data_IF_130514136732
#
_entry.id   IF_130514136732
#
_cell.length_a   1.000
_cell.length_b   1.000
_cell.length_c   1.000
_cell.angle_alpha   90.00
_cell.angle_beta   90.00
_cell.angle_gamma   90.00
#
_symmetry.space_group_name_H-M   'P 1'
#
loop_
_entity.id
_entity.type
_entity.pdbx_description
1 polymer ?
#
# COMPACT_ATOMS: atom_id res chain seq x y z
N UNK A 1 -15.78 -1.12 18.77
CA UNK A 1 -15.68 -0.13 19.01
C UNK A 1 -16.58 1.08 17.43
N UNK A 2 -17.55 1.74 17.52
CA UNK A 2 -17.96 1.85 16.43
C UNK A 2 -17.18 3.24 16.08
N UNK A 3 -16.78 3.16 14.96
CA UNK A 3 -15.36 4.22 13.81
C UNK A 3 -16.28 5.93 14.20
N UNK A 4 -15.91 6.53 14.61
CA UNK A 4 -16.72 8.22 14.83
C UNK A 4 -16.32 8.90 13.04
N UNK A 5 -17.13 9.02 12.38
CA UNK A 5 -16.83 9.61 11.13
C UNK A 5 -16.36 10.90 11.09
N UNK A 6 -16.49 12.06 12.11
CA UNK A 6 -16.37 13.08 12.40
C UNK A 6 -14.63 13.03 13.37
N UNK A 7 -14.04 12.48 13.88
CA UNK A 7 -12.59 11.95 14.13
C UNK A 7 -11.95 11.70 12.46
N UNK A 8 -12.28 11.43 11.98
CA UNK A 8 -12.12 11.38 10.68
C UNK A 8 -11.31 12.22 9.80
N UNK A 9 -12.19 12.94 9.54
CA UNK A 9 -12.45 14.13 8.82
C UNK A 9 -11.35 15.00 9.56
N UNK A 10 -11.29 14.93 10.55
CA UNK A 10 -10.20 16.08 11.52
C UNK A 10 -9.43 15.57 11.27
N UNK A 11 -9.25 14.51 11.18
CA UNK A 11 -7.28 13.57 11.39
C UNK A 11 -6.91 13.86 9.85
N UNK A 12 -7.56 13.61 8.82
CA UNK A 12 -7.76 14.29 7.10
C UNK A 12 -7.03 15.68 7.31
N UNK A 13 -8.16 16.37 7.77
CA UNK A 13 -8.00 18.52 8.09
C UNK A 13 -6.56 18.26 8.70
N UNK A 14 -6.28 17.86 9.68
CA UNK A 14 -4.87 17.88 10.29
C UNK A 14 -3.42 17.46 9.75
N UNK A 15 -3.76 16.51 9.18
CA UNK A 15 -2.29 16.30 7.87
C UNK A 15 -2.52 16.79 6.42
N UNK A 16 -3.42 17.30 6.28
CA UNK A 16 -3.34 18.50 5.16
C UNK A 16 -2.50 19.47 5.82
N UNK A 17 -2.36 19.99 6.86
CA UNK A 17 -1.58 21.56 7.35
C UNK A 17 -0.57 20.35 7.60
N UNK A 18 -0.11 19.95 8.20
CA UNK A 18 1.72 19.39 8.42
C UNK A 18 2.32 19.35 6.91
N UNK A 19 1.64 19.45 5.85
CA UNK A 19 2.17 19.09 4.79
C UNK A 19 2.64 19.92 3.58
N UNK A 20 1.96 21.40 4.05
CA UNK A 20 2.14 22.77 3.56
C UNK A 20 3.72 23.51 3.91
N UNK A 21 4.77 23.27 4.42
CA UNK A 21 5.79 23.40 5.22
C UNK A 21 6.96 23.60 3.45
N UNK A 22 6.48 22.43 2.55
CA UNK A 22 7.14 22.38 1.12
C UNK A 22 6.56 22.63 -0.26
N UNK A 23 5.27 23.36 0.08
CA UNK A 23 3.89 23.05 -1.26
C UNK A 23 4.28 24.17 -2.26
N UNK A 24 4.79 23.35 -3.34
CA UNK A 24 4.95 24.56 -4.60
C UNK A 24 3.84 25.06 -5.68
N UNK A 25 3.06 25.55 -5.85
CA UNK A 25 1.89 26.01 -7.02
C UNK A 25 2.44 25.16 -7.82
N UNK A 26 1.79 24.63 -8.67
CA UNK A 26 1.53 24.00 -10.17
C UNK A 26 2.43 22.98 -10.04
N UNK A 27 3.07 22.12 -8.91
CA UNK A 27 3.71 21.14 -8.71
C UNK A 27 2.69 20.17 -8.39
N UNK A 28 2.69 18.80 -8.91
CA UNK A 28 1.78 17.39 -8.63
C UNK A 28 2.22 17.53 -7.45
N UNK A 29 0.89 16.98 -6.41
CA UNK A 29 1.01 16.74 -5.38
C UNK A 29 0.42 14.84 -5.21
N UNK A 30 1.16 14.20 -4.61
CA UNK A 30 1.61 12.85 -4.27
C UNK A 30 0.95 12.59 -2.68
N UNK A 31 -0.39 12.04 -2.76
CA UNK A 31 -0.66 11.25 -1.37
C UNK A 31 -0.24 10.20 -0.58
N UNK A 32 0.46 10.21 0.47
CA UNK A 32 1.24 9.07 0.97
C UNK A 32 0.74 8.66 2.20
N UNK A 33 -0.22 7.55 1.82
CA UNK A 33 -0.76 6.72 3.15
C UNK A 33 0.42 6.18 3.55
N UNK A 34 0.11 6.04 5.11
CA UNK A 34 1.04 5.15 5.75
C UNK A 34 -0.28 4.68 6.96
N UNK A 35 0.44 3.02 6.74
CA UNK A 35 0.01 1.83 7.71
C UNK A 35 0.80 1.27 8.92
N UNK A 36 2.21 1.70 8.94
CA UNK A 36 3.05 0.66 9.07
C UNK A 36 4.33 0.02 9.13
N UNK A 37 4.27 -1.16 9.21
CA UNK A 37 5.39 -2.61 8.66
C UNK A 37 6.84 -1.77 8.34
N UNK A 38 7.59 -2.82 8.05
CA UNK A 38 9.20 -2.90 8.25
C UNK A 38 9.58 -1.55 7.42
N UNK A 39 8.90 -0.43 6.42
CA UNK A 39 9.53 0.60 5.86
C UNK A 39 9.17 1.64 6.93
N UNK A 40 8.74 1.42 7.84
CA UNK A 40 8.19 2.71 8.77
C UNK A 40 9.30 1.90 9.82
N UNK A 41 9.94 0.77 10.09
CA UNK A 41 10.42 -0.01 10.98
C UNK A 41 11.67 0.43 11.58
N UNK A 42 12.05 0.62 13.48
CA UNK A 42 13.31 0.91 13.52
C UNK A 42 14.28 -0.15 14.65
N UNK A 43 15.36 -0.53 14.73
CA UNK A 43 15.89 -1.28 15.36
C UNK A 43 16.98 -0.85 15.60
N UNK A 44 18.05 -1.84 16.05
CA UNK A 44 19.82 -1.85 16.27
C UNK A 44 19.80 -1.33 15.17
N UNK A 45 20.65 -0.58 15.21
CA UNK A 45 21.85 -0.09 14.03
C UNK A 45 22.96 -1.25 13.20
N UNK A 46 22.60 -1.69 11.99
CA UNK A 46 22.74 -2.86 10.97
C UNK A 46 22.51 -4.03 11.61
N UNK A 47 21.65 -4.32 12.18
CA UNK A 47 20.24 -5.68 12.41
C UNK A 47 19.66 -5.53 11.53
N UNK A 48 19.00 -6.79 11.00
CA UNK A 48 17.80 -7.15 9.40
C UNK A 48 16.77 -7.33 10.88
N UNK A 49 16.65 -7.76 12.01
CA UNK A 49 15.87 -8.90 12.83
C UNK A 49 15.64 -7.79 14.46
N UNK A 50 14.73 -7.63 14.80
CA UNK A 50 14.57 -7.65 16.49
C UNK A 50 14.23 -5.96 16.27
N UNK A 51 13.75 -5.82 15.04
CA UNK A 51 13.50 -3.75 14.78
C UNK A 51 11.58 -4.29 15.33
N UNK A 52 10.92 -2.83 15.76
CA UNK A 52 9.74 -2.45 15.89
C UNK A 52 9.30 -1.92 14.57
N UNK A 53 8.39 -2.53 14.08
CA UNK A 53 7.04 -2.43 12.93
C UNK A 53 6.73 -0.97 12.97
N UNK A 54 6.84 0.34 12.41
CA UNK A 54 5.78 1.39 12.41
C UNK A 54 6.49 2.29 13.03
N UNK A 55 7.69 1.95 13.74
CA UNK A 55 8.45 3.06 14.84
C UNK A 55 8.68 4.79 14.20
N UNK A 56 8.68 4.93 13.09
CA UNK A 56 8.59 5.86 12.28
C UNK A 56 7.46 6.88 12.22
N UNK A 57 7.22 8.09 12.18
CA UNK A 57 5.90 8.10 11.69
C UNK A 57 5.62 8.72 9.99
N UNK A 58 4.65 9.33 9.95
CA UNK A 58 4.96 9.26 8.38
C UNK A 58 5.64 10.58 8.26
N UNK A 59 6.42 11.76 8.65
CA UNK A 59 6.82 12.86 8.14
C UNK A 59 8.12 12.49 8.33
N UNK A 60 8.99 11.32 9.21
CA UNK A 60 9.90 10.91 9.53
C UNK A 60 10.30 9.90 8.69
N UNK A 61 9.47 8.98 7.61
CA UNK A 61 9.85 8.13 6.61
C UNK A 61 9.66 9.25 5.45
N UNK A 62 9.03 9.97 5.12
CA UNK A 62 9.36 11.09 4.08
C UNK A 62 10.32 12.09 4.46
N UNK A 63 10.81 12.14 5.25
CA UNK A 63 12.11 13.07 5.73
C UNK A 63 13.10 12.57 5.51
N UNK A 64 13.20 10.87 5.52
CA UNK A 64 13.90 9.94 4.97
C UNK A 64 14.56 10.37 3.46
N UNK A 65 13.90 10.36 2.61
CA UNK A 65 13.95 10.56 1.32
C UNK A 65 13.85 11.73 1.03
N UNK A 66 14.29 12.97 0.70
CA UNK A 66 14.87 14.10 0.61
C UNK A 66 14.29 15.01 -0.83
N UNK A 67 14.41 13.53 -1.53
CA UNK A 67 14.38 13.84 -2.88
C UNK A 67 12.99 14.14 -3.38
N UNK A 68 12.27 13.76 -2.97
CA UNK A 68 10.37 13.25 -2.99
C UNK A 68 9.68 15.10 -3.30
N UNK A 69 10.72 15.78 -2.02
CA UNK A 69 10.42 17.51 -1.70
C UNK A 69 10.43 17.87 -2.84
N UNK A 70 11.65 17.63 -3.72
CA UNK A 70 12.32 18.27 -5.21
C UNK A 70 11.09 18.33 -6.10
N UNK A 71 10.71 16.80 -6.32
CA UNK A 71 10.00 16.24 -7.68
C UNK A 71 8.27 16.74 -7.74
N UNK A 72 7.92 16.15 -6.26
CA UNK A 72 6.71 16.54 -6.37
C UNK A 72 5.94 17.01 -4.77
N UNK A 73 4.83 17.31 -4.65
CA UNK A 73 4.30 17.65 -3.56
C UNK A 73 3.54 16.37 -2.84
N UNK A 74 4.16 16.49 -1.26
CA UNK A 74 3.21 15.56 -0.43
C UNK A 74 2.38 15.61 0.24
N UNK A 75 1.29 14.81 0.19
CA UNK A 75 0.29 15.30 1.04
C UNK A 75 0.11 13.50 2.00
N UNK A 76 0.49 13.83 3.55
CA UNK A 76 0.59 13.02 4.22
C UNK A 76 -0.68 12.45 5.16
N UNK A 77 -0.55 11.07 5.11
CA UNK A 77 -1.91 10.50 5.64
C UNK A 77 -1.43 9.32 6.44
N UNK A 78 -1.66 9.26 7.65
CA UNK A 78 -1.68 8.63 8.68
C UNK A 78 -3.28 7.05 8.37
N UNK A 79 -3.23 6.14 8.44
CA UNK A 79 -4.01 5.31 8.03
C UNK A 79 -4.11 4.59 9.80
N UNK A 80 -3.19 3.71 9.63
CA UNK A 80 -2.32 3.02 11.23
C UNK A 80 -1.02 3.18 11.08
N UNK A 81 -0.89 2.57 11.97
CA UNK A 81 1.40 1.85 12.30
C UNK A 81 0.69 0.69 13.14
N UNK A 82 1.22 -0.46 12.06
CA UNK A 82 0.87 -1.70 12.94
C UNK A 82 1.45 -2.53 11.83
N UNK A 83 1.79 -3.87 12.05
CA UNK A 83 2.09 -5.18 11.09
C UNK A 83 1.02 -4.91 10.35
N UNK A 84 1.93 -5.82 9.40
CA UNK A 84 0.23 -6.20 8.45
C UNK A 84 -0.27 -7.09 8.49
N UNK A 85 0.29 -8.30 9.53
CA UNK A 85 -0.62 -9.45 10.00
C UNK A 85 -1.92 -8.75 10.70
N UNK A 86 -1.77 -7.66 11.19
CA UNK A 86 -2.41 -7.17 12.03
C UNK A 86 -3.47 -6.10 11.09
N UNK A 87 -3.20 -6.08 9.83
CA UNK A 87 -4.23 -5.50 8.99
C UNK A 87 -6.13 -6.09 9.13
N UNK A 88 -6.92 -5.49 9.07
CA UNK A 88 -7.86 -6.15 9.31
C UNK A 88 -8.92 -5.35 8.01
N UNK A 89 -10.17 -5.86 8.09
CA UNK A 89 -10.78 -5.84 7.23
C UNK A 89 -11.76 -4.50 7.27
N UNK A 90 -11.54 -3.73 8.35
CA UNK A 90 -12.52 -2.61 9.00
C UNK A 90 -11.27 -1.44 8.46
N UNK A 91 -9.85 -2.07 8.40
CA UNK A 91 -8.76 -0.87 7.80
C UNK A 91 -8.36 -1.02 6.58
N UNK A 92 -8.76 -2.11 5.89
CA UNK A 92 -9.36 -1.67 4.21
C UNK A 92 -10.33 -1.12 3.95
N UNK A 93 -11.55 -1.31 4.28
CA UNK A 93 -12.10 -0.21 4.32
C UNK A 93 -12.26 0.91 4.72
N UNK A 94 -11.44 1.44 5.19
CA UNK A 94 -10.74 2.99 5.85
C UNK A 94 -9.82 3.63 4.49
N UNK A 95 -9.09 2.47 4.20
CA UNK A 95 -7.70 2.91 2.89
C UNK A 95 -8.74 3.09 1.85
N UNK A 96 -9.41 2.25 1.45
CA UNK A 96 -10.08 2.64 0.06
C UNK A 96 -11.19 3.88 0.20
N UNK A 97 -11.43 3.99 0.98
CA UNK A 97 -12.83 5.09 1.14
C UNK A 97 -11.57 6.68 1.38
N UNK A 98 -10.68 6.38 1.97
CA UNK A 98 -9.92 7.71 2.47
C UNK A 98 -9.29 7.99 0.44
N UNK A 99 -9.00 6.84 -0.22
CA UNK A 99 -8.32 7.13 -1.54
C UNK A 99 -9.75 8.04 -2.20
N UNK A 100 -10.48 7.28 -2.29
CA UNK A 100 -11.96 7.18 -3.13
C UNK A 100 -12.31 9.15 -3.00
N UNK A 101 -12.29 9.01 -1.36
CA UNK A 101 -12.64 10.43 -0.61
C UNK A 101 -11.09 11.67 -1.74
N UNK A 102 -10.02 11.16 -1.66
CA UNK A 102 -9.01 11.87 -1.90
C UNK A 102 -8.74 12.69 -3.14
N UNK A 103 -9.26 10.97 -4.17
CA UNK A 103 -9.43 11.15 -5.22
C UNK A 103 -10.15 12.35 -6.22
N UNK A 104 -11.25 12.90 -5.39
CA UNK A 104 -12.11 13.63 -6.02
C UNK A 104 -11.39 15.53 -5.88
N UNK A 105 -10.44 15.05 -4.98
CA UNK A 105 -9.04 16.80 -5.56
C UNK A 105 -8.20 16.52 -6.56
N UNK A 106 -8.47 17.52 -7.66
CA UNK A 106 -7.77 17.64 -8.66
C UNK A 106 -6.29 18.01 -8.73
N UNK A 107 -6.06 18.76 -7.12
CA UNK A 107 -4.63 18.45 -7.40
C UNK A 107 -3.93 17.22 -6.92
N UNK A 108 -4.22 15.92 -6.65
CA UNK A 108 -3.73 15.19 -6.14
C UNK A 108 -3.40 14.24 -7.87
N UNK A 109 -2.39 13.89 -7.75
CA UNK A 109 -2.18 13.15 -9.02
C UNK A 109 -2.04 11.43 -8.58
N UNK A 110 -1.82 11.06 -7.88
CA UNK A 110 -1.75 9.73 -7.18
C UNK A 110 -1.43 9.52 -5.96
N UNK A 111 -1.62 8.38 -5.71
CA UNK A 111 -1.74 7.53 -4.07
C UNK A 111 -0.40 6.70 -3.86
N UNK A 112 0.36 6.85 -2.81
CA UNK A 112 1.14 5.77 -2.56
C UNK A 112 0.86 5.29 -1.15
N UNK A 113 0.61 3.78 -0.72
CA UNK A 113 0.54 3.31 0.07
C UNK A 113 1.71 2.46 0.78
N UNK A 114 2.42 3.20 1.70
CA UNK A 114 3.45 2.09 2.66
C UNK A 114 2.71 1.29 3.33
N UNK A 115 3.25 0.08 3.11
CA UNK A 115 2.59 -1.93 4.25
C UNK A 115 3.66 -2.47 4.28
N UNK A 116 3.31 -3.27 5.79
CA UNK A 116 3.98 -4.21 5.71
C UNK A 116 3.89 -5.38 4.25
N UNK A 117 4.58 -6.34 4.62
CA UNK A 117 5.00 -6.86 3.55
C UNK A 117 4.62 -8.53 3.47
N UNK A 118 3.93 -8.71 4.50
CA UNK A 118 3.68 -10.28 4.89
C UNK A 118 2.22 -10.59 4.21
N UNK A 119 0.98 -9.33 4.54
CA UNK A 119 0.10 -9.50 3.67
C UNK A 119 -0.38 -8.03 2.69
N UNK A 120 1.05 -7.86 2.50
CA UNK A 120 1.21 -6.26 1.06
C UNK A 120 -0.11 -7.01 -0.19
N UNK A 121 0.15 -8.03 -0.57
CA UNK A 121 -0.80 -8.80 -1.38
C UNK A 121 -2.34 -8.82 -1.63
N UNK A 122 -2.78 -9.20 -0.96
CA UNK A 122 -4.29 -9.05 0.31
C UNK A 122 -4.94 -7.70 0.18
N UNK A 123 -3.80 -6.31 0.70
CA UNK A 123 -4.57 -5.34 0.56
C UNK A 123 -4.61 -4.56 -0.45
N UNK A 124 -2.95 -4.93 -1.67
CA UNK A 124 -2.88 -4.26 -2.82
C UNK A 124 -4.42 -4.74 -4.18
N UNK A 125 -4.89 -6.78 -4.00
CA UNK A 125 -5.73 -6.59 -4.59
C UNK A 125 -6.64 -6.18 -3.77
N UNK A 126 -7.27 -5.83 -2.78
CA UNK A 126 -8.34 -5.59 -2.32
C UNK A 126 -8.86 -3.99 -2.84
N UNK A 127 -7.78 -3.61 -2.51
CA UNK A 127 -7.87 -1.91 -3.25
C UNK A 127 -7.79 -1.93 -4.45
N UNK A 128 -7.32 -2.99 -5.38
CA UNK A 128 -7.30 -2.69 -7.04
C UNK A 128 -8.92 -3.29 -7.47
N UNK A 129 -9.65 -4.05 -6.84
CA UNK A 129 -11.28 -4.12 -6.70
C UNK A 129 -12.02 -2.97 -5.93
N UNK A 130 -11.71 -2.26 -5.16
CA UNK A 130 -12.51 -1.11 -4.02
C UNK A 130 -12.50 -0.17 -4.36
N UNK A 131 -11.49 0.39 -5.18
CA UNK A 131 -10.92 1.96 -5.14
C UNK A 131 -11.50 2.29 -6.54
N UNK A 132 -12.17 3.38 -6.63
CA UNK A 132 -13.22 4.24 -7.75
C UNK A 132 -12.41 5.29 -8.25
N UNK A 133 -10.78 5.09 -8.65
CA UNK A 133 -10.40 6.22 -9.43
C UNK A 133 -9.27 5.18 -10.38
N UNK A 134 -8.93 6.78 -11.80
CA UNK A 134 -8.00 6.05 -12.54
C UNK A 134 -6.52 6.31 -12.20
N UNK A 135 -6.64 7.19 -11.54
CA UNK A 135 -5.26 7.98 -10.28
C UNK A 135 -4.35 6.66 -10.23
N UNK A 136 -3.06 6.65 -10.27
CA UNK A 136 -2.44 5.52 -9.93
C UNK A 136 -2.76 5.58 -8.48
N UNK A 137 -2.80 3.83 -7.90
CA UNK A 137 -2.53 3.84 -6.75
C UNK A 137 -1.27 3.05 -6.48
N UNK A 138 -0.40 2.91 -5.91
CA UNK A 138 0.96 2.18 -5.79
C UNK A 138 0.66 1.87 -3.97
N UNK A 139 0.98 0.32 -3.73
CA UNK A 139 1.42 0.03 -2.20
C UNK A 139 3.36 -0.37 -2.60
N UNK A 140 3.94 0.16 -1.73
CA UNK A 140 5.57 -0.60 -1.23
C UNK A 140 5.33 -0.90 0.08
N UNK A 141 6.83 -0.99 0.54
CA UNK A 141 7.13 -1.35 1.73
C UNK A 141 8.74 -1.51 1.16
N UNK A 142 8.96 -2.50 2.82
CA UNK A 142 10.29 -2.72 2.56
C UNK A 142 11.01 -4.07 3.48
N UNK A 143 11.79 -4.47 2.83
CA UNK A 143 12.29 -6.31 3.64
C UNK A 143 13.10 -5.81 4.36
N UNK A 144 13.91 -4.69 4.53
CA UNK A 144 14.76 -4.71 5.72
C UNK A 144 15.00 -3.09 6.28
N UNK A 145 14.74 -3.41 7.80
CA UNK A 145 14.29 -1.74 8.87
C UNK A 145 14.81 -0.98 8.39
N UNK A 146 14.70 0.67 8.43
CA UNK A 146 15.67 1.51 8.16
C UNK A 146 16.88 1.68 8.67
N UNK A 147 17.34 0.74 9.57
CA UNK A 147 17.86 0.54 10.64
C UNK A 147 19.56 -0.44 9.80
N UNK A 148 19.07 -0.81 9.10
CA UNK A 148 19.92 -2.08 8.14
C UNK A 148 20.90 -1.28 7.65
N UNK A 149 21.96 -2.13 7.38
CA UNK A 149 23.11 -1.69 6.71
C UNK A 149 22.89 -1.08 4.61
N UNK A 150 21.74 -2.13 4.83
CA UNK A 150 21.21 -2.08 3.16
C UNK A 150 20.23 -1.90 3.22
N UNK A 151 19.28 -0.72 3.71
CA UNK A 151 17.81 -0.62 4.23
C UNK A 151 17.16 -0.13 2.22
N UNK A 152 16.06 -0.84 1.74
CA UNK A 152 15.61 -0.89 0.96
C UNK A 152 14.28 0.34 1.08
N UNK A 153 13.91 0.75 2.18
CA UNK A 153 12.50 1.00 2.49
C UNK A 153 12.87 2.62 1.46
N UNK A 154 13.66 3.44 1.25
CA UNK A 154 13.61 4.98 1.40
C UNK A 154 13.97 4.22 -0.58
N UNK A 155 14.55 3.73 -1.16
CA UNK A 155 14.71 3.29 -2.72
C UNK A 155 12.74 3.05 -3.24
N UNK A 156 12.44 2.00 -2.54
CA UNK A 156 11.60 1.89 -2.63
C UNK A 156 9.91 2.73 -2.36
N UNK A 157 10.15 3.55 -1.34
CA UNK A 157 9.54 4.82 -1.47
C UNK A 157 9.41 5.59 -2.66
N UNK A 158 10.71 5.77 -2.86
CA UNK A 158 11.25 7.13 -4.13
C UNK A 158 10.28 6.60 -5.37
N UNK A 159 10.80 5.13 -5.63
CA UNK A 159 9.84 4.50 -6.87
C UNK A 159 8.37 4.54 -7.16
N UNK A 160 8.02 4.33 -5.61
CA UNK A 160 6.43 4.62 -5.70
C UNK A 160 6.30 5.66 -6.16
N UNK A 161 6.30 6.97 -5.72
CA UNK A 161 6.04 8.34 -5.88
C UNK A 161 6.21 8.24 -7.28
N UNK A 162 7.82 8.21 -7.94
CA UNK A 162 7.74 7.98 -9.41
C UNK A 162 6.52 7.50 -10.07
N UNK A 163 6.55 6.21 -9.63
CA UNK A 163 5.09 5.68 -10.21
C UNK A 163 3.42 6.19 -10.21
N UNK A 164 3.50 6.80 -8.99
CA UNK A 164 2.10 7.37 -8.61
C UNK A 164 2.22 8.87 -9.04
N UNK A 165 3.45 9.93 -9.36
CA UNK A 165 3.21 10.86 -10.21
C UNK A 165 2.93 10.51 -11.67
N UNK A 166 3.54 9.48 -12.46
CA UNK A 166 3.94 9.36 -13.79
C UNK A 166 2.35 9.13 -14.54
N UNK A 167 1.77 10.13 -15.39
CA UNK A 167 0.54 9.95 -16.31
C UNK A 167 0.67 8.35 -17.12
N UNK A 168 1.92 7.75 -16.99
CA UNK A 168 2.09 6.65 -17.87
C UNK A 168 0.96 5.36 -17.19
N UNK A 169 1.14 6.01 -15.73
CA UNK A 169 0.69 4.91 -14.54
C UNK A 169 -1.01 4.30 -14.49
N UNK A 170 -1.63 6.15 -14.70
CA UNK A 170 -3.17 5.87 -15.06
C UNK A 170 -3.46 5.34 -16.08
N UNK A 171 -4.95 4.67 -14.85
CA UNK A 171 -5.58 3.54 -15.82
C UNK A 171 -5.22 2.16 -15.65
N UNK A 172 -4.31 2.09 -14.83
CA UNK A 172 -3.72 0.27 -15.14
C UNK A 172 -3.47 0.31 -13.68
N UNK A 173 -4.72 0.04 -12.79
CA UNK A 173 -4.89 -0.52 -11.68
C UNK A 173 -4.03 0.14 -10.40
N UNK A 174 -4.10 -0.98 -9.51
CA UNK A 174 -3.38 -0.74 -8.05
C UNK A 174 -2.29 -1.60 -8.56
N UNK A 175 -0.97 -0.74 -8.19
CA UNK A 175 0.53 -0.94 -8.42
C UNK A 175 0.92 -1.86 -7.38
N UNK A 176 2.12 -2.10 -7.45
CA UNK A 176 3.34 -2.47 -6.09
C UNK A 176 4.81 -2.64 -6.74
N UNK A 177 5.40 -1.42 -6.38
CA UNK A 177 6.76 -0.97 -6.53
C UNK A 177 7.59 -1.57 -5.42
N UNK A 178 8.52 -2.98 -6.22
CA UNK A 178 9.80 -3.20 -5.22
C UNK A 178 10.72 -3.12 -5.93
N UNK A 179 12.15 -3.35 -5.44
CA UNK A 179 13.35 -3.44 -6.25
C UNK A 179 13.32 -3.66 -7.60
N UNK A 180 13.29 -2.07 -7.79
CA UNK A 180 13.35 -1.17 -9.43
C UNK A 180 11.80 -2.03 -10.17
N UNK A 181 11.05 -2.67 -10.08
CA UNK A 181 10.08 -3.53 -10.41
C UNK A 181 8.89 -2.67 -10.43
N UNK A 182 7.47 -2.80 -11.26
CA UNK A 182 6.24 -2.39 -11.18
C UNK A 182 5.74 -3.80 -11.21
N UNK A 183 4.68 -4.23 -10.39
CA UNK A 183 4.00 -5.23 -10.61
C UNK A 183 2.05 -4.74 -10.24
N UNK A 184 1.46 -5.92 -11.27
CA UNK A 184 0.00 -5.54 -11.13
C UNK A 184 -0.66 -6.34 -9.38
N UNK A 185 -1.51 -5.27 -8.97
CA UNK A 185 -2.20 -5.84 -7.27
C UNK A 185 -2.62 -7.09 -7.83
N UNK A 186 -2.78 -7.85 -8.64
CA UNK A 186 -3.62 -8.74 -9.13
C UNK A 186 -2.76 -10.26 -9.31
N UNK A 187 -1.20 -9.71 -9.51
CA UNK A 187 -0.13 -10.66 -9.73
C UNK A 187 0.81 -10.97 -8.75
N UNK A 188 0.78 -9.47 -7.88
CA UNK A 188 1.41 -9.92 -6.96
C UNK A 188 1.88 -10.58 -5.60
N UNK A 189 3.17 -11.25 -5.31
CA UNK A 189 3.37 -12.04 -4.41
C UNK A 189 4.29 -11.94 -3.69
N UNK A 190 4.32 -12.33 -1.94
CA UNK A 190 5.54 -12.33 -1.54
C UNK A 190 6.05 -13.84 -1.64
N UNK A 191 7.06 -14.24 -2.09
CA UNK A 191 7.98 -15.34 -2.24
C UNK A 191 9.34 -15.55 -1.17
N UNK A 192 9.38 -15.14 -0.60
CA UNK A 192 10.51 -15.24 0.55
C UNK A 192 10.23 -14.35 1.38
N UNK A 193 10.76 -14.87 2.73
CA UNK A 193 10.76 -14.02 4.13
C UNK A 193 11.86 -12.84 4.40
N UNK A 194 13.07 -12.88 3.73
CA UNK A 194 14.31 -12.16 4.00
C UNK A 194 14.73 -11.53 2.73
N UNK A 195 14.32 -12.02 1.53
CA UNK A 195 15.13 -11.51 0.14
C UNK A 195 14.77 -10.05 -0.04
N UNK A 196 15.42 -8.95 -0.80
CA UNK A 196 15.00 -8.24 -1.05
C UNK A 196 14.21 -8.22 -2.32
N UNK A 197 14.17 -9.12 -3.35
CA UNK A 197 13.42 -9.39 -3.96
C UNK A 197 12.31 -10.53 -3.80
N UNK A 198 11.91 -10.73 -2.42
CA UNK A 198 10.54 -11.37 -2.41
C UNK A 198 9.42 -10.76 -2.92
N UNK A 199 9.66 -9.93 -3.26
CA UNK A 199 8.19 -9.85 -3.97
C UNK A 199 8.07 -9.50 -5.29
N UNK A 200 7.23 -10.39 -6.17
CA UNK A 200 7.35 -10.50 -7.63
C UNK A 200 5.75 -10.71 -8.09
N UNK A 201 5.70 -10.97 -9.49
CA UNK A 201 4.62 -11.06 -10.18
C UNK A 201 4.20 -12.62 -10.55
N UNK A 202 4.68 -13.10 -10.20
CA UNK A 202 4.47 -15.16 -10.44
C UNK A 202 5.05 -15.08 -12.05
N UNK A 203 4.14 -15.57 -12.23
CA UNK A 203 4.29 -16.16 -13.86
C UNK A 203 3.63 -14.70 -14.46
N UNK A 204 3.22 -13.78 -14.48
CA UNK A 204 2.95 -12.83 -15.30
C UNK A 204 3.95 -12.15 -14.98
N UNK A 205 5.26 -12.31 -14.57
CA UNK A 205 5.83 -11.02 -14.10
C UNK A 205 5.95 -9.59 -14.02
N UNK A 206 6.95 -8.41 -14.21
CA UNK A 206 6.60 -7.10 -13.60
C UNK A 206 5.65 -6.59 -14.81
N UNK A 207 4.82 -5.50 -14.78
CA UNK A 207 4.30 -4.69 -15.85
C UNK A 207 5.24 -3.70 -16.75
N UNK A 208 6.43 -3.27 -15.67
CA UNK A 208 7.47 -2.10 -15.83
C UNK A 208 8.43 -2.09 -14.76
N UNK A 209 9.31 -1.33 -14.92
CA UNK A 209 10.45 -0.52 -14.00
C UNK A 209 10.41 0.60 -14.02
N UNK A 210 11.01 1.32 -12.72
CA UNK A 210 11.56 2.70 -12.50
C UNK A 210 12.89 2.78 -12.76
N UNK A 211 13.25 3.58 -13.42
CA UNK A 211 14.71 3.71 -13.47
C UNK A 211 15.21 4.66 -13.99
N UNK A 212 16.21 5.42 -12.82
CA UNK A 212 16.26 7.29 -13.02
C UNK A 212 15.34 7.76 -13.10
N UNK A 213 14.38 7.55 -12.14
CA UNK A 213 12.90 8.34 -11.92
C UNK A 213 12.11 8.53 -13.15
N UNK A 214 12.52 7.67 -14.05
CA UNK A 214 11.72 7.45 -14.95
C UNK A 214 10.90 5.86 -15.47
N UNK A 215 9.75 5.95 -15.38
CA UNK A 215 8.95 4.71 -15.28
C UNK A 215 8.63 4.27 -17.04
N UNK A 216 8.59 2.72 -16.93
CA UNK A 216 8.98 2.21 -18.41
C UNK A 216 7.83 0.86 -18.37
N UNK A 217 6.92 0.95 -19.08
CA UNK A 217 5.67 -0.24 -18.69
C UNK A 217 6.44 -1.14 -20.09
N UNK A 218 5.84 -2.38 -19.99
CA UNK A 218 6.03 -3.20 -20.90
C UNK A 218 4.97 -4.16 -21.51
N UNK A 219 3.88 -3.88 -20.14
CA UNK A 219 2.49 -4.55 -20.27
C UNK A 219 1.20 -3.68 -19.38
N UNK A 220 0.06 -4.25 -19.29
CA UNK A 220 -0.94 -3.62 -18.70
C UNK A 220 -1.83 -4.77 -18.59
N UNK A 221 -2.49 -4.32 -17.26
CA UNK A 221 -3.55 -5.16 -16.50
C UNK A 221 -4.72 -5.36 -17.92
N UNK A 222 -5.39 -6.64 -18.10
CA UNK A 222 -6.53 -7.04 -18.67
C UNK A 222 -7.62 -7.02 -18.15
N UNK A 223 -7.52 -7.26 -17.22
CA UNK A 223 -8.93 -7.33 -15.98
C UNK A 223 -9.42 -6.55 -15.36
N UNK A 224 -11.12 -6.26 -15.17
CA UNK A 224 -11.29 -5.41 -14.69
C UNK A 224 -11.10 -5.10 -13.04
N UNK A 225 -10.63 -3.62 -12.98
CA UNK A 225 -10.05 -3.43 -12.07
C UNK A 225 -10.72 -1.64 -11.46
N UNK A 226 -10.03 -1.44 -10.78
CA UNK A 226 -11.07 0.08 -9.92
C UNK A 226 -11.82 0.00 -10.13
N UNK A 227 -11.94 1.72 -11.10
CA UNK A 227 -13.22 2.33 -11.94
C UNK A 227 -14.63 0.91 -12.57
N UNK A 228 -13.80 0.23 -12.95
CA UNK A 228 -14.51 -0.74 -13.97
C UNK A 228 -15.25 -2.03 -13.01
N UNK A 229 -14.59 -2.24 -11.31
CA UNK A 229 -14.63 -3.18 -11.02
C UNK A 229 -16.21 -2.68 -10.43
N UNK A 230 -16.96 -3.88 -10.21
CA UNK A 230 -18.35 -3.72 -9.85
C UNK A 230 -18.39 -3.90 -8.07
N UNK A 231 -17.07 -3.82 -7.02
CA UNK A 231 -17.34 -3.51 -5.58
C UNK A 231 -17.18 -2.40 -5.05
N UNK A 232 -18.07 -2.21 -4.36
CA UNK A 232 -18.20 -1.01 -3.54
C UNK A 232 -18.20 -0.82 -2.35
N UNK A 233 -17.70 -0.17 -1.12
CA UNK A 233 -17.04 0.01 0.24
C UNK A 233 -17.66 1.14 0.40
N UNK A 234 -18.67 1.92 0.00
CA UNK A 234 -19.51 3.47 0.16
C UNK A 234 -20.10 3.08 1.33
N UNK A 235 -20.99 1.85 1.44
CA UNK A 235 -22.02 1.70 2.27
C UNK A 235 -21.78 0.18 3.31
N UNK A 236 -20.65 -0.29 3.00
CA UNK A 236 -20.30 -1.63 4.03
C UNK A 236 -19.92 -0.99 5.08
N UNK A 237 -20.11 -1.90 6.33
CA UNK A 237 -19.47 -1.60 7.95
C UNK A 237 -18.15 -2.57 8.19
N UNK A 238 -18.58 -3.62 7.67
CA UNK A 238 -17.64 -4.70 7.82
C UNK A 238 -17.63 -5.43 6.47
N UNK A 239 -16.36 -5.95 6.34
CA UNK A 239 -16.78 -7.46 5.47
C UNK A 239 -17.38 -8.80 6.17
N UNK A 240 -17.57 -9.78 4.87
CA UNK A 240 -17.92 -10.66 5.43
C UNK A 240 -16.76 -11.55 5.99
N UNK A 241 -17.20 -12.86 6.63
CA UNK A 241 -16.23 -13.16 7.52
C UNK A 241 -15.95 -14.57 6.35
N UNK A 242 -14.96 -14.53 5.75
CA UNK A 242 -14.47 -15.62 4.88
C UNK A 242 -13.08 -16.51 5.73
N UNK A 243 -13.37 -17.99 5.50
CA UNK A 243 -12.05 -18.62 5.83
C UNK A 243 -11.44 -19.34 5.03
N UNK A 244 -9.89 -19.89 4.53
CA UNK A 244 -9.76 -20.19 4.10
C UNK A 244 -9.03 -21.42 4.71
N UNK A 245 -9.13 -22.72 4.18
CA UNK A 245 -8.65 -23.69 4.86
C UNK A 245 -7.73 -24.34 3.65
N UNK A 246 -6.84 -25.06 4.47
CA UNK A 246 -5.80 -25.60 3.54
C UNK A 246 -6.01 -27.12 3.91
N UNK A 247 -5.67 -27.76 3.23
CA UNK A 247 -5.80 -29.51 2.87
C UNK A 247 -4.72 -30.11 3.25
N UNK A 248 -4.20 -31.27 3.77
CA UNK A 248 -3.00 -31.34 3.55
C UNK A 248 -3.11 -33.12 3.89
N UNK A 249 -2.23 -34.29 3.68
CA UNK A 249 -2.48 -35.56 3.59
C UNK A 249 -2.91 -35.70 5.60
N UNK A 250 -3.68 -36.68 5.87
CA UNK A 250 -4.92 -36.64 6.98
C UNK A 250 -5.07 -35.68 7.67
N UNK A 251 -5.52 -34.35 6.96
CA UNK A 251 -6.41 -33.37 7.32
C UNK A 251 -7.90 -33.56 8.06
N UNK A 252 -8.07 -33.29 9.34
CA UNK A 252 -8.94 -33.70 10.02
C UNK A 252 -9.94 -33.06 9.33
N UNK A 253 -11.28 -33.51 8.85
CA UNK A 253 -12.49 -32.28 8.04
C UNK A 253 -13.36 -31.83 9.29
N UNK A 254 -13.19 -32.29 10.76
CA UNK A 254 -13.66 -31.48 11.26
C UNK A 254 -13.66 -30.00 11.61
N UNK A 255 -12.55 -30.11 10.96
CA UNK A 255 -12.18 -28.00 11.09
C UNK A 255 -12.83 -27.29 9.96
N UNK A 256 -13.06 -28.22 8.47
CA UNK A 256 -14.42 -27.33 7.59
C UNK A 256 -15.37 -27.65 8.20
N UNK A 257 -16.12 -28.21 9.25
CA UNK A 257 -17.30 -28.25 9.95
C UNK A 257 -17.50 -27.22 10.67
N UNK A 258 -16.32 -26.56 11.61
CA UNK A 258 -15.98 -25.57 12.49
C UNK A 258 -16.07 -24.40 11.93
N UNK A 259 -15.29 -24.53 10.72
CA UNK A 259 -15.08 -23.30 9.71
C UNK A 259 -16.55 -22.60 9.57
N UNK A 260 -16.95 -23.81 8.77
CA UNK A 260 -18.39 -23.46 8.08
C UNK A 260 -19.41 -22.85 9.15
N UNK A 261 -19.09 -23.32 10.82
CA UNK A 261 -20.17 -22.94 11.72
C UNK A 261 -19.97 -21.26 12.02
N UNK A 262 -18.96 -20.69 11.66
CA UNK A 262 -18.34 -19.49 12.12
C UNK A 262 -18.42 -18.48 11.24
N UNK A 263 -18.03 -18.60 9.77
CA UNK A 263 -17.80 -17.87 8.71
C UNK A 263 -18.80 -17.68 7.89
N UNK A 264 -18.92 -16.65 6.89
CA UNK A 264 -19.65 -16.24 5.92
C UNK A 264 -19.83 -16.95 4.65
N UNK A 265 -18.34 -17.53 4.22
CA UNK A 265 -17.86 -18.42 3.20
C UNK A 265 -16.52 -18.66 3.11
#
# INVERSE_FOLDING_TARGET
MAYNNKNYLEKIKQAVEVTKAHYEPGRKTVAILTTGGTIAGSGEIGKETGYVPGALSAEELIASVPQLSESVNIRAVEICSVNSDDITGEIWIHMARTINELAQDDEIAGFVVTHGTDTLEESAYFLDLTVKTDKPVVLTGAMRPATSLSADGAMSLYQAVCAAADKKSVGLGVLCVFSDQIFSARAVGKSSTYQVTAISGGETGCLGVVRNDEVFYYQAPLRRHTTASEFDVSAISRLPKVEILYFYVDADPAIVEFAAARSDG
#
